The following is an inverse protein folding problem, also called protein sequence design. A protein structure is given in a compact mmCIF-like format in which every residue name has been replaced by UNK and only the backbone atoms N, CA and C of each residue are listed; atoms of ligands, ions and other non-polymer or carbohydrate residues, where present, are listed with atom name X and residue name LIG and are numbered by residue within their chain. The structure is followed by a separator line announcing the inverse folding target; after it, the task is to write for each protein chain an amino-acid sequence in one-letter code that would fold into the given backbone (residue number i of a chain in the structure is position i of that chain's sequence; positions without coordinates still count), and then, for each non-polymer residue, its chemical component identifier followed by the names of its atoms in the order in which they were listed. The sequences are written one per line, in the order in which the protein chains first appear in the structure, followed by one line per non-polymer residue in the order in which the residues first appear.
data_IF_599633697597
#
_entry.id   IF_599633697597
#
_cell.length_a   1.000
_cell.length_b   1.000
_cell.length_c   1.000
_cell.angle_alpha   90.00
_cell.angle_beta   90.00
_cell.angle_gamma   90.00
#
_symmetry.space_group_name_H-M   'P 1'
#
loop_
_entity.id
_entity.type
_entity.pdbx_description
1 polymer ?
#
# COMPACT_ATOMS: atom_id res chain seq x y z
N UNK A 1 -34.74 -3.76 45.52
CA UNK A 1 -33.30 -4.90 45.11
C UNK A 1 -33.37 -5.15 43.76
N UNK A 2 -32.20 -4.62 43.37
CA UNK A 2 -32.22 -5.24 42.26
C UNK A 2 -31.19 -5.78 42.04
N UNK A 3 -30.80 -6.81 41.63
CA UNK A 3 -29.04 -7.52 41.39
C UNK A 3 -29.55 -7.90 40.19
N UNK A 4 -28.98 -7.14 38.89
CA UNK A 4 -27.89 -7.69 37.79
C UNK A 4 -27.91 -9.02 37.46
N UNK A 5 -28.31 -9.36 36.39
CA UNK A 5 -28.12 -10.45 35.09
C UNK A 5 -26.73 -10.36 34.96
N UNK A 6 -25.69 -11.31 35.72
CA UNK A 6 -24.26 -11.48 35.04
C UNK A 6 -24.52 -12.40 33.66
N UNK A 7 -23.99 -11.65 32.84
CA UNK A 7 -23.83 -12.66 31.38
C UNK A 7 -23.04 -14.02 31.56
N UNK A 8 -23.67 -14.94 30.96
CA UNK A 8 -23.31 -16.29 31.13
C UNK A 8 -21.99 -15.97 30.16
N UNK A 9 -21.08 -16.34 30.74
CA UNK A 9 -19.20 -16.42 29.73
C UNK A 9 -19.80 -17.96 28.98
N UNK A 10 -20.07 -17.96 27.81
CA UNK A 10 -20.32 -19.21 27.01
C UNK A 10 -18.76 -19.84 27.04
N UNK A 11 -18.96 -20.91 26.81
CA UNK A 11 -17.70 -22.15 27.17
C UNK A 11 -16.55 -21.46 25.97
N UNK A 12 -15.20 -20.98 26.90
CA UNK A 12 -13.74 -20.55 25.75
C UNK A 12 -13.79 -21.90 24.88
N UNK A 13 -14.20 -21.91 23.55
CA UNK A 13 -13.63 -22.84 22.77
C UNK A 13 -12.56 -22.37 22.27
N UNK A 14 -11.54 -23.29 22.55
CA UNK A 14 -10.12 -23.13 22.87
C UNK A 14 -9.81 -23.79 20.78
N UNK A 15 -10.19 -22.52 20.06
CA UNK A 15 -9.24 -22.85 19.09
C UNK A 15 -8.18 -22.78 18.71
N UNK A 16 -7.79 -24.38 18.06
CA UNK A 16 -6.45 -24.61 17.85
C UNK A 16 -6.11 -24.58 16.36
N UNK A 17 -4.71 -24.77 16.17
CA UNK A 17 -4.21 -24.64 14.26
C UNK A 17 -5.17 -26.12 13.88
N UNK A 18 -5.06 -27.20 15.28
CA UNK A 18 -5.43 -28.74 15.03
C UNK A 18 -7.08 -29.13 14.98
N UNK A 19 -7.87 -28.03 15.68
CA UNK A 19 -9.64 -28.16 15.35
C UNK A 19 -10.07 -26.90 14.85
N UNK A 20 -9.27 -25.74 14.43
CA UNK A 20 -10.23 -24.92 13.79
C UNK A 20 -10.99 -25.33 13.05
N UNK A 21 -10.30 -26.35 11.77
CA UNK A 21 -11.46 -26.66 10.54
C UNK A 21 -13.18 -27.48 11.01
N UNK A 22 -12.74 -28.67 12.51
CA UNK A 22 -14.14 -28.95 12.57
C UNK A 22 -15.04 -27.65 13.44
N UNK A 23 -14.05 -27.42 14.32
CA UNK A 23 -14.95 -26.05 14.98
C UNK A 23 -15.94 -25.04 13.90
N UNK A 24 -15.08 -24.87 12.74
CA UNK A 24 -15.93 -24.41 11.60
C UNK A 24 -16.77 -24.81 11.44
N UNK A 25 -16.77 -26.00 11.07
CA UNK A 25 -17.77 -26.88 10.49
C UNK A 25 -18.87 -27.02 11.52
N UNK A 26 -18.49 -26.93 12.65
CA UNK A 26 -20.19 -26.86 14.01
C UNK A 26 -20.30 -25.73 13.91
N UNK A 27 -19.67 -24.82 13.97
CA UNK A 27 -20.34 -23.44 13.75
C UNK A 27 -21.13 -22.91 13.09
N UNK A 28 -20.76 -23.78 11.35
CA UNK A 28 -21.64 -23.05 10.35
C UNK A 28 -23.00 -23.80 10.50
N UNK A 29 -22.56 -25.74 10.78
CA UNK A 29 -23.91 -26.20 10.69
C UNK A 29 -24.81 -26.24 11.74
N UNK A 30 -24.46 -25.37 13.04
CA UNK A 30 -25.38 -24.94 13.95
C UNK A 30 -25.69 -23.68 13.99
N UNK A 31 -25.02 -22.54 12.67
CA UNK A 31 -25.00 -21.01 12.64
C UNK A 31 -25.22 -20.14 13.97
N UNK A 32 -23.99 -20.97 14.29
CA UNK A 32 -23.27 -19.66 15.75
C UNK A 32 -22.58 -18.67 15.28
N UNK A 33 -23.17 -17.63 14.45
CA UNK A 33 -21.97 -16.22 14.21
C UNK A 33 -21.22 -15.85 15.05
N UNK A 34 -21.55 -15.77 16.42
CA UNK A 34 -20.57 -15.74 17.43
C UNK A 34 -19.44 -16.20 16.83
N UNK A 35 -19.34 -17.47 16.89
CA UNK A 35 -18.50 -18.66 17.10
C UNK A 35 -17.53 -18.44 15.81
N UNK A 36 -18.33 -18.24 14.38
CA UNK A 36 -18.04 -18.11 13.01
C UNK A 36 -16.95 -16.91 12.81
N UNK A 37 -17.06 -15.33 13.58
CA UNK A 37 -16.73 -14.56 13.72
C UNK A 37 -15.28 -14.87 14.82
N UNK A 38 -15.08 -15.25 15.89
CA UNK A 38 -14.13 -15.82 16.73
C UNK A 38 -13.14 -16.41 15.60
N UNK A 39 -13.54 -17.82 15.04
CA UNK A 39 -13.24 -18.57 13.80
C UNK A 39 -12.04 -17.83 12.79
N UNK A 40 -12.92 -16.72 11.93
CA UNK A 40 -12.71 -15.95 11.45
C UNK A 40 -11.00 -15.00 11.25
N UNK A 41 -11.41 -14.22 12.71
CA UNK A 41 -10.51 -13.78 13.54
C UNK A 41 -9.08 -15.04 13.73
N UNK A 42 -9.50 -16.16 14.22
CA UNK A 42 -8.09 -17.06 14.90
C UNK A 42 -7.53 -17.32 13.47
N UNK A 43 -8.19 -17.48 11.99
CA UNK A 43 -7.84 -17.98 11.00
C UNK A 43 -6.79 -16.91 9.93
N UNK A 44 -7.24 -15.21 10.98
CA UNK A 44 -6.54 -14.26 9.83
C UNK A 44 -5.24 -14.27 10.94
N UNK A 45 -5.20 -14.57 12.55
CA UNK A 45 -3.95 -14.52 13.27
C UNK A 45 -2.86 -15.74 13.04
N UNK A 46 -3.32 -16.86 12.23
CA UNK A 46 -2.78 -18.18 12.61
C UNK A 46 -2.50 -18.61 11.02
N UNK A 47 -2.97 -17.84 10.10
CA UNK A 47 -2.77 -18.09 8.80
C UNK A 47 -1.70 -18.97 8.44
N UNK A 48 -0.35 -18.16 8.29
CA UNK A 48 0.99 -18.91 8.29
C UNK A 48 0.78 -20.17 9.07
N UNK A 49 0.70 -20.96 10.37
CA UNK A 49 0.48 -22.05 11.13
C UNK A 49 -0.61 -22.79 10.51
N UNK A 50 -1.54 -22.09 9.72
CA UNK A 50 -2.61 -23.28 8.97
C UNK A 50 -2.28 -23.30 7.23
N UNK A 51 -1.42 -22.41 6.93
CA UNK A 51 -0.91 -22.90 5.36
C UNK A 51 0.20 -24.18 5.94
N UNK A 52 0.79 -24.65 6.72
CA UNK A 52 1.88 -24.99 7.42
C UNK A 52 1.70 -26.74 7.49
N UNK A 53 0.48 -26.47 8.12
CA UNK A 53 -0.40 -27.86 8.44
C UNK A 53 -1.29 -28.33 7.58
N UNK A 54 -1.34 -27.72 6.31
CA UNK A 54 -1.84 -27.48 5.08
C UNK A 54 -3.58 -27.89 5.67
N UNK A 55 -3.85 -27.26 7.12
CA UNK A 55 -5.21 -27.67 7.09
C UNK A 55 -6.42 -26.29 6.34
N UNK A 56 -5.37 -25.08 6.00
CA UNK A 56 -6.19 -24.35 5.48
C UNK A 56 -7.04 -24.59 4.10
N UNK A 57 -6.49 -25.60 3.28
CA UNK A 57 -7.20 -26.23 2.03
C UNK A 57 -8.53 -26.91 2.55
N UNK A 58 -8.76 -27.06 3.92
CA UNK A 58 -9.94 -27.75 4.31
C UNK A 58 -11.04 -26.73 4.72
N UNK A 59 -10.86 -25.42 4.68
CA UNK A 59 -11.59 -24.40 5.67
C UNK A 59 -12.87 -24.27 4.09
N UNK A 60 -13.76 -23.13 5.03
CA UNK A 60 -14.71 -23.19 3.64
C UNK A 60 -14.43 -21.63 3.07
N UNK A 61 -15.17 -21.37 2.21
CA UNK A 61 -15.21 -20.16 0.99
C UNK A 61 -15.44 -19.16 2.35
N UNK A 62 -16.33 -18.81 3.18
CA UNK A 62 -16.35 -17.74 3.95
C UNK A 62 -15.27 -17.63 4.86
N UNK A 63 -14.45 -18.52 5.43
CA UNK A 63 -13.09 -18.20 6.41
C UNK A 63 -12.07 -17.66 5.50
N UNK A 64 -11.82 -18.11 4.29
CA UNK A 64 -10.51 -17.75 3.12
C UNK A 64 -11.21 -16.53 2.41
N UNK A 65 -12.40 -16.36 2.22
CA UNK A 65 -12.53 -14.93 1.43
C UNK A 65 -12.32 -13.94 2.97
N UNK A 66 -13.05 -14.18 4.01
CA UNK A 66 -12.54 -13.33 5.11
C UNK A 66 -10.89 -12.58 5.76
N UNK A 67 -10.27 -13.78 5.45
CA UNK A 67 -8.78 -13.65 5.51
C UNK A 67 -7.82 -12.84 4.45
N UNK A 68 -8.58 -13.02 2.58
CA UNK A 68 -8.09 -12.74 1.76
C UNK A 68 -8.50 -11.24 2.19
N UNK A 69 -9.97 -10.89 2.51
CA UNK A 69 -10.70 -9.68 2.18
C UNK A 69 -9.75 -8.37 3.29
N UNK A 70 -9.23 -9.07 4.26
CA UNK A 70 -8.77 -8.35 5.88
C UNK A 70 -7.70 -7.87 5.71
N UNK A 71 -7.57 -6.72 6.60
CA UNK A 71 -5.86 -5.81 6.34
C UNK A 71 -5.17 -6.11 7.67
N UNK A 72 -5.40 -7.00 7.72
CA UNK A 72 -4.56 -7.41 9.58
C UNK A 72 -3.66 -8.78 8.97
N UNK A 73 -4.11 -9.22 7.64
CA UNK A 73 -3.17 -10.32 7.35
C UNK A 73 -2.10 -9.99 7.10
N UNK A 74 -1.09 -10.51 7.99
CA UNK A 74 0.53 -10.04 8.32
C UNK A 74 1.11 -10.92 7.08
N UNK A 75 2.84 -10.83 6.95
CA UNK A 75 3.84 -11.43 6.40
C UNK A 75 3.54 -11.97 5.03
N UNK A 76 2.45 -12.09 4.32
CA UNK A 76 2.51 -13.10 2.95
C UNK A 76 2.42 -11.66 1.86
N UNK A 77 3.15 -11.57 0.87
CA UNK A 77 2.93 -10.63 -0.61
C UNK A 77 1.31 -11.41 -0.99
N UNK A 78 1.14 -9.86 -1.85
CA UNK A 78 -0.11 -10.76 -2.79
C UNK A 78 0.17 -11.68 -3.38
N UNK A 79 1.53 -12.16 -4.18
CA UNK A 79 2.17 -13.27 -5.06
C UNK A 79 1.18 -14.87 -3.88
N UNK A 80 1.76 -14.91 -2.90
CA UNK A 80 1.86 -15.91 -2.02
C UNK A 80 0.06 -15.87 -1.88
N UNK A 81 -0.79 -15.11 -1.49
CA UNK A 81 -1.85 -15.06 -1.27
C UNK A 81 -2.94 -15.72 -2.07
N UNK A 82 -2.03 -15.35 -3.85
CA UNK A 82 -2.73 -15.11 -5.18
C UNK A 82 -2.66 -17.06 -5.19
N UNK A 83 -1.30 -17.37 -4.94
CA UNK A 83 -1.14 -19.06 -5.03
C UNK A 83 -1.91 -19.51 -3.89
N UNK A 84 -1.93 -19.32 -2.72
CA UNK A 84 -2.80 -19.80 -1.74
C UNK A 84 -4.20 -20.06 -2.23
N UNK A 85 -5.40 -18.81 -2.69
CA UNK A 85 -6.42 -19.13 -3.19
C UNK A 85 -6.39 -19.68 -4.43
N UNK A 86 -5.84 -19.78 -5.57
CA UNK A 86 -5.74 -21.21 -6.62
C UNK A 86 -4.96 -22.81 -5.93
N UNK A 87 -4.27 -22.91 -4.92
CA UNK A 87 -4.43 -24.12 -4.17
C UNK A 87 -5.57 -24.02 -3.67
N UNK A 88 -6.45 -23.54 -2.66
CA UNK A 88 -7.72 -23.99 -2.37
C UNK A 88 -8.61 -24.01 -3.18
N UNK A 89 -8.69 -23.46 -4.36
CA UNK A 89 -9.64 -23.71 -5.49
C UNK A 89 -9.55 -25.08 -6.21
N UNK A 90 -7.94 -25.29 -6.40
CA UNK A 90 -7.49 -26.19 -7.19
C UNK A 90 -8.25 -27.88 -6.05
N UNK A 91 -8.07 -28.14 -4.73
CA UNK A 91 -7.96 -28.80 -4.27
C UNK A 91 -9.65 -29.45 -4.32
N UNK A 92 -10.62 -28.61 -4.69
CA UNK A 92 -12.22 -29.46 -5.03
C UNK A 92 -12.41 -28.58 -5.87
N UNK A 93 -11.94 -28.74 -7.45
CA UNK A 93 -12.37 -28.03 -8.18
C UNK A 93 -14.24 -27.96 -8.46
N UNK A 94 -14.85 -28.81 -8.46
CA UNK A 94 -16.25 -29.29 -8.82
C UNK A 94 -16.80 -28.43 -7.64
N UNK A 95 -16.73 -28.14 -6.66
CA UNK A 95 -17.36 -27.42 -5.69
C UNK A 95 -17.23 -25.95 -5.53
N UNK A 96 -15.74 -25.34 -6.03
CA UNK A 96 -14.97 -24.12 -6.07
C UNK A 96 -14.75 -23.44 -7.19
N UNK A 97 -15.19 -24.15 -7.98
CA UNK A 97 -14.98 -23.03 -8.78
C UNK A 97 -15.89 -21.73 -9.24
N UNK A 98 -17.35 -21.82 -8.71
CA UNK A 98 -18.06 -20.73 -8.85
C UNK A 98 -17.25 -19.66 -7.97
N UNK A 99 -16.57 -20.27 -6.66
CA UNK A 99 -16.03 -19.19 -6.01
C UNK A 99 -14.78 -18.47 -6.40
N UNK A 100 -14.47 -18.70 -7.33
CA UNK A 100 -12.89 -18.31 -7.91
C UNK A 100 -13.15 -16.49 -8.32
N UNK A 101 -13.78 -15.97 -8.73
CA UNK A 101 -14.38 -14.61 -8.82
C UNK A 101 -14.58 -14.33 -7.35
N UNK A 102 -15.06 -14.33 -6.42
CA UNK A 102 -15.25 -14.64 -4.89
C UNK A 102 -14.11 -14.11 -3.87
N UNK A 103 -13.41 -14.87 -4.50
CA UNK A 103 -11.58 -14.88 -4.34
C UNK A 103 -10.82 -14.20 -4.47
N UNK A 104 -10.80 -14.11 -5.68
CA UNK A 104 -9.93 -13.51 -6.15
C UNK A 104 -9.96 -11.76 -6.19
N UNK A 105 -11.32 -11.36 -6.34
CA UNK A 105 -11.51 -10.14 -5.89
C UNK A 105 -10.88 -9.25 -4.65
N UNK A 106 -10.47 -10.01 -3.94
CA UNK A 106 -9.98 -9.95 -2.50
C UNK A 106 -8.28 -9.69 -2.82
N UNK A 107 -7.33 -10.28 -3.92
CA UNK A 107 -6.19 -10.25 -3.95
C UNK A 107 -6.21 -9.12 -4.54
N UNK A 108 -5.04 -8.42 -3.97
CA UNK A 108 -4.60 -6.93 -4.77
C UNK A 108 -3.77 -6.87 -5.65
N UNK A 109 -3.77 -7.90 -6.80
CA UNK A 109 -3.02 -7.95 -8.13
C UNK A 109 -2.40 -6.19 -8.33
N UNK A 110 -3.33 -5.32 -8.31
CA UNK A 110 -2.35 -3.61 -8.23
C UNK A 110 -0.75 -3.51 -7.91
N UNK A 111 -1.04 -4.52 -6.89
CA UNK A 111 -0.04 -3.99 -5.29
C UNK A 111 1.54 -5.24 -6.41
N UNK A 112 0.91 -6.39 -7.06
CA UNK A 112 2.06 -6.42 -7.69
C UNK A 112 2.75 -6.09 -8.31
N UNK A 113 4.17 -6.91 -9.01
CA UNK A 113 5.29 -6.02 -10.42
C UNK A 113 4.55 -6.71 -11.18
N UNK A 114 4.83 -6.00 -12.47
CA UNK A 114 4.57 -6.64 -13.77
C UNK A 114 5.05 -7.41 -14.36
N UNK A 115 5.98 -8.34 -13.75
CA UNK A 115 6.42 -9.89 -14.11
C UNK A 115 5.93 -10.36 -13.17
N UNK A 116 5.22 -10.26 -12.23
CA UNK A 116 4.88 -11.38 -11.33
C UNK A 116 3.25 -11.48 -12.01
N UNK A 117 2.39 -10.37 -12.69
CA UNK A 117 1.02 -10.29 -13.24
C UNK A 117 1.58 -11.35 -14.90
N UNK A 118 2.63 -10.93 -15.29
CA UNK A 118 2.62 -11.82 -16.46
C UNK A 118 2.98 -13.06 -16.62
N UNK A 119 3.88 -13.63 -15.06
CA UNK A 119 3.64 -15.01 -14.24
C UNK A 119 2.21 -15.96 -14.53
N UNK A 120 1.84 -14.89 -13.77
CA UNK A 120 -0.01 -14.93 -13.49
C UNK A 120 -0.39 -15.82 -14.91
N UNK A 121 -0.56 -14.72 -16.14
CA UNK A 121 -0.56 -15.02 -16.96
C UNK A 121 -0.27 -16.00 -17.85
N UNK A 122 1.02 -16.10 -17.86
CA UNK A 122 1.88 -17.22 -18.24
C UNK A 122 1.67 -18.80 -18.01
N UNK A 123 1.30 -19.30 -16.45
CA UNK A 123 1.00 -20.28 -15.47
C UNK A 123 -0.01 -20.87 -16.31
N UNK A 124 -1.22 -19.92 -17.23
CA UNK A 124 -2.11 -20.11 -17.74
C UNK A 124 -1.84 -21.34 -19.41
N UNK A 125 -0.69 -20.99 -19.46
CA UNK A 125 -0.29 -21.31 -20.96
C UNK A 125 0.64 -22.54 -20.56
N UNK A 126 0.95 -23.05 -19.77
CA UNK A 126 2.12 -24.35 -19.82
C UNK A 126 1.42 -25.19 -20.28
N UNK A 127 0.40 -25.29 -19.33
CA UNK A 127 -0.83 -26.32 -19.60
C UNK A 127 -1.49 -26.61 -20.37
N UNK A 128 -1.70 -25.84 -21.13
CA UNK A 128 -2.22 -26.04 -22.77
C UNK A 128 -1.49 -27.09 -23.79
N UNK A 129 0.08 -27.26 -23.69
CA UNK A 129 0.80 -28.07 -24.03
C UNK A 129 1.59 -28.84 -24.00
N UNK A 130 0.89 -29.29 -23.13
CA UNK A 130 1.62 -30.70 -22.67
C UNK A 130 -0.05 -32.39 -22.66
N UNK A 131 0.31 -33.23 -23.67
CA UNK A 131 -0.28 -34.31 -24.10
C UNK A 131 -0.36 -34.62 -23.24
N UNK A 132 -2.06 -34.88 -21.63
CA UNK A 132 -2.40 -35.87 -21.22
C UNK A 132 -3.54 -35.23 -21.29
N UNK A 133 -4.51 -36.26 -22.01
CA UNK A 133 -6.00 -36.18 -21.81
C UNK A 133 -5.98 -36.96 -20.00
N UNK A 134 -6.80 -36.06 -19.53
CA UNK A 134 -7.49 -36.48 -18.18
C UNK A 134 -6.69 -35.29 -17.37
N UNK A 135 -6.71 -34.16 -17.59
CA UNK A 135 -6.49 -33.11 -16.57
C UNK A 135 -7.74 -31.86 -16.38
N UNK A 136 -8.71 -31.60 -15.34
CA UNK A 136 -9.68 -31.09 -15.74
C UNK A 136 -9.73 -29.28 -15.91
N UNK A 137 -10.70 -29.13 -16.20
CA UNK A 137 -10.77 -27.72 -16.64
C UNK A 137 -11.00 -26.44 -15.67
N UNK A 138 -9.97 -26.87 -14.74
CA UNK A 138 -9.65 -26.21 -13.35
C UNK A 138 -9.42 -25.20 -13.38
N UNK A 139 -8.14 -25.02 -14.37
CA UNK A 139 -7.07 -24.36 -14.08
C UNK A 139 -7.02 -23.10 -15.05
N UNK A 140 -7.31 -22.79 -15.62
CA UNK A 140 -7.17 -21.32 -16.93
C UNK A 140 -8.41 -20.26 -16.43
N UNK A 141 -9.06 -20.41 -15.00
CA UNK A 141 -10.34 -19.15 -14.90
C UNK A 141 -9.76 -17.87 -14.60
N UNK A 142 -8.15 -17.49 -14.80
CA UNK A 142 -7.61 -16.00 -14.36
C UNK A 142 -7.71 -15.45 -16.17
N UNK A 143 -8.06 -16.64 -17.16
CA UNK A 143 -8.25 -16.12 -18.57
C UNK A 143 -9.53 -16.40 -19.12
N UNK A 144 -10.11 -17.51 -18.39
CA UNK A 144 -11.45 -17.82 -19.01
C UNK A 144 -13.15 -17.01 -18.74
N UNK A 145 -12.79 -16.80 -17.11
CA UNK A 145 -13.67 -15.41 -16.59
C UNK A 145 -13.23 -13.87 -16.84
N UNK A 146 -14.55 -13.62 -17.92
CA UNK A 146 -14.20 -12.39 -18.04
C UNK A 146 -13.78 -11.29 -16.65
N UNK A 147 -14.30 -11.33 -16.16
CA UNK A 147 -14.64 -11.04 -14.00
C UNK A 147 -12.79 -10.97 -13.70
N UNK A 148 -12.99 -12.44 -13.87
CA UNK A 148 -10.81 -12.65 -13.36
C UNK A 148 -10.36 -11.62 -14.50
N UNK A 149 -10.18 -11.74 -15.50
CA UNK A 149 -9.61 -11.06 -16.52
C UNK A 149 -9.68 -9.67 -16.46
N UNK A 150 -10.55 -9.17 -15.53
CA UNK A 150 -10.85 -7.45 -15.95
C UNK A 150 -9.78 -7.52 -14.19
N UNK A 151 -9.81 -7.76 -13.79
CA UNK A 151 -8.97 -7.67 -12.54
C UNK A 151 -7.19 -7.41 -12.77
N UNK A 152 -6.94 -8.71 -13.34
CA UNK A 152 -5.42 -7.86 -14.45
C UNK A 152 -5.40 -7.10 -14.96
N UNK A 153 -6.49 -6.67 -16.07
CA UNK A 153 -6.29 -5.80 -16.80
C UNK A 153 -6.52 -4.14 -15.84
N UNK A 154 -6.89 -4.52 -15.32
CA UNK A 154 -6.88 -3.39 -13.89
C UNK A 154 -5.94 -2.96 -13.26
N UNK A 155 -5.11 -4.07 -12.88
CA UNK A 155 -3.77 -4.16 -12.43
C UNK A 155 -2.61 -3.20 -13.25
N UNK A 156 -2.73 -3.93 -14.39
CA UNK A 156 -2.19 -3.66 -15.66
C UNK A 156 -2.02 -2.65 -16.03
N UNK A 157 -3.24 -2.48 -16.20
CA UNK A 157 -3.38 -0.64 -16.75
C UNK A 157 -2.91 0.42 -15.36
N UNK A 158 -3.17 -0.41 -14.35
CA UNK A 158 -2.52 0.96 -13.14
C UNK A 158 -0.98 1.20 -12.98
N UNK A 159 0.12 -0.24 -13.39
CA UNK A 159 1.03 -0.48 -13.28
C UNK A 159 1.84 0.21 -14.74
N UNK A 160 0.98 0.66 -15.60
CA UNK A 160 1.39 1.12 -17.17
C UNK A 160 1.52 2.37 -16.72
N UNK A 161 0.79 3.29 -15.87
CA UNK A 161 0.18 4.41 -15.51
C UNK A 161 1.39 4.97 -14.26
N UNK A 162 2.78 5.10 -13.86
CA UNK A 162 3.28 5.36 -12.57
C UNK A 162 3.23 6.41 -11.91
N UNK A 163 3.20 7.72 -12.94
CA UNK A 163 2.25 8.96 -12.35
C UNK A 163 0.90 9.69 -11.71
N UNK A 164 -0.07 8.91 -12.47
CA UNK A 164 -1.30 9.00 -12.51
C UNK A 164 -1.69 7.58 -10.91
N UNK A 165 -0.94 6.61 -10.61
CA UNK A 165 -1.25 5.66 -9.55
C UNK A 165 -2.03 6.84 -8.57
N UNK A 166 -1.53 8.29 -8.03
CA UNK A 166 -1.79 8.41 -6.75
C UNK A 166 -3.32 9.26 -6.95
N UNK A 167 -4.30 9.35 -8.07
CA UNK A 167 -5.19 9.77 -8.40
C UNK A 167 -5.72 8.08 -8.43
N UNK A 168 -5.77 6.94 -8.69
CA UNK A 168 -6.39 5.64 -8.99
C UNK A 168 -6.64 5.09 -8.38
N UNK A 169 -6.14 5.86 -6.91
CA UNK A 169 -6.08 4.59 -5.39
C UNK A 169 -8.04 4.08 -5.48
N UNK A 170 -7.79 2.85 -5.04
CA UNK A 170 -9.24 1.91 -4.91
C UNK A 170 -8.97 1.19 -3.55
N UNK A 171 -9.61 0.56 -3.13
CA UNK A 171 -9.17 -0.78 -2.04
C UNK A 171 -8.92 -1.44 -2.35
N UNK A 172 -8.19 -1.97 -3.69
CA UNK A 172 -7.85 -2.79 -4.41
C UNK A 172 -6.53 -2.29 -4.83
N UNK A 173 -5.77 -1.12 -4.43
CA UNK A 173 -4.12 -0.49 -4.75
C UNK A 173 -3.83 -0.30 -3.75
N UNK A 174 -4.54 -0.18 -2.54
CA UNK A 174 -3.81 0.06 -0.81
C UNK A 174 -3.27 -0.85 -0.54
N UNK A 175 -2.16 -0.60 -0.22
CA UNK A 175 -1.58 -1.89 0.96
C UNK A 175 -2.10 -2.69 2.00
N UNK A 176 -2.12 -3.90 1.98
CA UNK A 176 -2.89 -5.00 2.79
C UNK A 176 -1.76 -4.19 4.34
N UNK A 177 -2.96 -3.23 4.83
CA UNK A 177 -2.53 -3.06 6.38
C UNK A 177 -3.31 -1.79 6.90
N UNK A 178 -3.65 -2.26 8.65
CA UNK A 178 -4.41 -1.53 9.48
C UNK A 178 -3.73 -0.57 10.12
N UNK A 179 -2.00 -0.51 10.15
CA UNK A 179 -1.20 0.38 10.83
C UNK A 179 -1.06 1.86 10.47
N UNK A 180 -0.80 2.93 11.18
CA UNK A 180 -0.09 3.81 10.44
C UNK A 180 1.48 3.75 11.23
N UNK A 181 2.39 4.21 10.44
CA UNK A 181 3.66 4.48 10.83
C UNK A 181 3.96 5.48 10.37
N UNK A 182 5.50 6.22 11.23
CA UNK A 182 6.13 7.66 11.35
C UNK A 182 7.31 7.16 10.29
N UNK A 183 7.06 7.96 9.13
CA UNK A 183 8.27 7.46 8.07
C UNK A 183 8.89 8.80 8.62
N UNK A 184 10.71 9.08 8.55
CA UNK A 184 11.31 10.36 8.31
C UNK A 184 12.59 10.23 7.51
N UNK A 185 12.89 10.94 7.09
CA UNK A 185 13.88 11.64 5.86
C UNK A 185 14.82 12.14 5.55
N UNK A 186 15.93 12.01 5.01
CA UNK A 186 17.11 13.11 5.42
C UNK A 186 17.47 13.76 6.64
N UNK A 187 17.38 15.46 5.99
CA UNK A 187 17.98 16.50 7.09
C UNK A 187 19.27 15.99 7.29
N UNK A 188 19.85 16.91 8.25
CA UNK A 188 21.47 17.19 8.60
C UNK A 188 21.93 16.56 9.80
N UNK A 189 22.98 15.87 10.09
CA UNK A 189 23.84 15.63 11.31
C UNK A 189 24.61 16.42 12.18
N UNK A 190 23.82 17.60 12.60
CA UNK A 190 24.20 18.76 13.26
C UNK A 190 26.03 18.91 13.55
N UNK A 191 26.48 17.83 13.77
CA UNK A 191 28.34 17.17 14.36
C UNK A 191 28.63 17.65 13.13
N UNK A 192 28.18 16.48 11.85
CA UNK A 192 28.89 16.35 10.74
C UNK A 192 28.96 17.59 9.80
N UNK A 193 27.59 18.42 9.79
CA UNK A 193 27.01 19.14 8.72
C UNK A 193 26.80 17.85 7.56
N UNK A 194 26.95 16.99 7.61
CA UNK A 194 26.71 16.20 6.72
C UNK A 194 25.04 15.96 6.58
N UNK A 195 24.25 15.98 5.09
CA UNK A 195 23.48 15.78 4.75
C UNK A 195 23.21 14.25 4.40
N UNK A 196 21.80 13.63 5.55
CA UNK A 196 21.21 12.54 5.31
C UNK A 196 20.29 11.95 3.56
N UNK A 197 20.67 10.84 3.29
CA UNK A 197 19.89 10.36 2.38
C UNK A 197 19.37 9.42 2.65
N UNK A 198 19.35 8.57 4.29
CA UNK A 198 18.54 7.62 4.75
C UNK A 198 16.55 7.79 4.73
N UNK A 199 16.30 6.99 4.80
CA UNK A 199 14.61 7.06 4.86
C UNK A 199 14.73 5.84 6.33
N UNK A 200 13.86 6.43 6.97
CA UNK A 200 13.39 5.26 8.02
C UNK A 200 12.06 5.44 8.91
N UNK A 201 11.58 4.07 8.76
CA UNK A 201 10.05 3.73 9.53
C UNK A 201 10.68 3.82 10.65
N UNK A 202 9.45 4.00 11.45
CA UNK A 202 9.19 3.39 13.03
C UNK A 202 8.17 2.51 13.00
N UNK A 203 8.63 1.27 13.77
CA UNK A 203 8.13 0.00 13.90
C UNK A 203 7.49 0.36 15.08
N UNK A 204 5.98 0.33 15.56
CA UNK A 204 5.66 0.26 17.43
C UNK A 204 5.49 -1.19 17.79
N UNK A 205 5.30 -2.23 16.68
CA UNK A 205 5.34 -3.77 17.08
C UNK A 205 6.83 -4.30 16.98
N UNK A 206 7.97 -4.04 17.01
CA UNK A 206 9.16 -4.37 17.01
C UNK A 206 9.49 -3.73 18.68
N UNK A 207 9.15 -3.08 19.05
CA UNK A 207 9.19 -2.48 20.44
C UNK A 207 9.23 -0.88 20.53
N UNK A 208 9.44 -0.42 19.24
CA UNK A 208 9.72 0.82 19.21
C UNK A 208 11.00 1.47 18.67
N UNK A 209 11.48 0.40 17.41
CA UNK A 209 12.65 0.34 16.45
C UNK A 209 12.80 1.20 15.34
N UNK A 210 13.72 1.59 14.77
CA UNK A 210 13.67 2.34 13.67
C UNK A 210 14.50 1.45 12.44
N UNK A 211 13.41 1.55 11.89
CA UNK A 211 13.82 0.49 10.39
C UNK A 211 14.54 1.10 9.29
N UNK A 212 15.37 0.89 8.58
CA UNK A 212 16.14 1.34 7.44
C UNK A 212 14.95 0.64 6.25
N UNK A 213 14.47 1.68 5.03
CA UNK A 213 14.18 2.09 3.60
C UNK A 213 14.86 1.96 2.92
N UNK A 214 14.59 1.95 1.54
CA UNK A 214 15.40 2.47 0.61
C UNK A 214 15.86 3.93 0.40
N UNK A 215 16.95 3.92 0.61
CA UNK A 215 17.82 5.08 0.88
C UNK A 215 17.73 6.50 -0.65
N UNK A 216 17.49 7.56 -0.62
CA UNK A 216 17.30 8.00 -1.79
C UNK A 216 18.69 8.50 -1.90
N UNK A 217 19.15 8.27 -3.51
CA UNK A 217 20.54 8.13 -4.50
C UNK A 217 21.01 9.91 -4.24
N UNK A 218 20.33 10.94 -3.65
CA UNK A 218 20.48 12.02 -3.53
C UNK A 218 19.74 12.46 -2.42
N UNK A 219 21.13 13.14 -1.00
CA UNK A 219 20.80 13.45 0.12
C UNK A 219 19.80 14.80 0.12
N UNK A 220 19.06 15.15 1.00
CA UNK A 220 18.00 16.18 0.79
C UNK A 220 18.18 16.29 2.53
N UNK A 221 18.07 18.13 2.96
CA UNK A 221 17.33 18.11 3.64
C UNK A 221 16.51 19.87 3.15
N UNK A 222 15.82 20.45 4.24
CA UNK A 222 15.06 21.43 4.02
C UNK A 222 13.71 21.25 2.69
N UNK A 223 13.41 20.09 2.26
CA UNK A 223 12.60 19.60 1.07
C UNK A 223 11.38 19.78 1.54
N UNK A 224 10.40 19.45 0.85
CA UNK A 224 9.21 20.09 0.90
C UNK A 224 8.90 18.39 1.18
N UNK A 225 7.76 17.87 1.99
CA UNK A 225 7.69 16.36 2.30
C UNK A 225 6.04 16.46 2.30
N UNK A 226 5.18 15.76 1.73
CA UNK A 226 3.97 15.41 1.12
C UNK A 226 3.60 14.12 0.86
N UNK A 227 2.45 13.69 1.40
CA UNK A 227 1.44 12.52 0.97
C UNK A 227 0.30 12.75 -0.45
N UNK A 228 0.51 11.88 -1.62
CA UNK A 228 -0.73 12.46 -1.98
C UNK A 228 -0.74 10.63 -2.64
N UNK A 229 -1.96 10.49 -2.41
CA UNK A 229 -2.50 9.41 -3.14
C UNK A 229 -1.71 8.02 -2.19
N UNK A 230 -1.29 7.67 -0.82
CA UNK A 230 -0.55 7.09 -0.36
C UNK A 230 1.06 6.77 -0.92
N UNK A 231 1.00 7.85 -1.78
CA UNK A 231 2.75 7.70 -1.94
C UNK A 231 3.41 9.26 -0.99
N UNK A 232 4.83 8.86 -0.76
CA UNK A 232 5.30 10.08 -0.25
C UNK A 232 6.21 10.76 -1.43
N UNK A 233 6.13 12.18 -1.38
CA UNK A 233 6.91 13.14 -2.40
C UNK A 233 7.67 13.85 -1.82
N UNK A 234 8.61 13.75 -1.91
CA UNK A 234 10.02 14.72 -1.09
C UNK A 234 10.42 15.79 -2.72
N UNK A 235 10.29 17.30 -2.47
CA UNK A 235 10.31 18.05 -3.65
C UNK A 235 11.29 19.32 -3.27
N UNK A 236 12.39 19.38 -3.79
CA UNK A 236 13.61 20.55 -3.64
C UNK A 236 14.33 20.04 -2.40
N UNK A 237 14.34 21.63 -1.83
CA UNK A 237 15.66 21.50 -0.67
C UNK A 237 16.99 21.84 -1.02
N UNK A 238 17.79 21.12 -0.57
CA UNK A 238 18.81 21.32 -0.28
C UNK A 238 19.93 19.82 -0.43
N UNK A 239 21.09 19.55 -1.30
CA UNK A 239 22.23 18.53 -1.15
C UNK A 239 23.17 18.60 -0.69
N UNK A 240 23.30 19.99 -0.05
CA UNK A 240 24.79 19.78 0.49
C UNK A 240 24.26 21.22 1.30
N UNK A 241 25.57 21.28 2.83
CA UNK A 241 24.96 22.14 3.92
C UNK A 241 24.66 23.38 3.49
N UNK A 242 24.03 24.40 3.33
CA UNK A 242 23.78 26.00 2.72
C UNK A 242 22.94 26.28 3.97
N UNK A 243 23.50 27.48 4.35
CA UNK A 243 21.79 28.32 5.39
C UNK A 243 21.45 29.49 4.78
N UNK A 244 21.92 29.70 3.13
CA UNK A 244 21.58 30.89 2.45
C UNK A 244 20.49 30.47 1.54
N UNK A 245 20.69 29.25 1.11
CA UNK A 245 20.02 28.71 -0.21
C UNK A 245 20.22 29.04 -1.20
N UNK A 246 21.76 29.31 -1.79
CA UNK A 246 21.89 28.87 -2.80
C UNK A 246 22.33 27.81 -3.22
N UNK A 247 22.04 26.02 -2.18
CA UNK A 247 22.53 25.21 -3.01
C UNK A 247 21.13 24.95 -3.08
N UNK A 248 20.38 25.54 -3.60
CA UNK A 248 18.80 24.81 -3.60
C UNK A 248 18.75 24.22 -5.14
N UNK A 249 17.43 23.06 -5.04
CA UNK A 249 17.67 22.37 -5.89
C UNK A 249 16.15 22.06 -6.06
N UNK A 250 15.81 21.53 -7.55
CA UNK A 250 14.15 21.36 -8.34
C UNK A 250 13.62 20.05 -8.35
N UNK A 251 14.96 18.82 -8.23
CA UNK A 251 14.41 17.47 -8.38
C UNK A 251 13.58 17.27 -7.25
N UNK A 252 12.48 16.52 -7.79
CA UNK A 252 11.57 15.47 -7.07
C UNK A 252 11.35 14.25 -7.25
N UNK A 253 10.97 13.57 -6.62
CA UNK A 253 10.80 12.07 -6.77
C UNK A 253 9.50 11.61 -5.57
N UNK A 254 8.88 11.03 -6.07
CA UNK A 254 8.15 9.95 -5.12
C UNK A 254 8.86 9.20 -4.29
N UNK A 255 8.34 8.48 -3.38
CA UNK A 255 8.79 7.24 -2.75
C UNK A 255 7.39 6.06 -2.58
N UNK A 256 7.56 5.05 -3.37
CA UNK A 256 6.42 3.90 -3.27
C UNK A 256 6.67 3.03 -2.04
N UNK A 257 5.95 2.99 -1.49
CA UNK A 257 6.00 1.80 -0.24
C UNK A 257 5.78 0.53 -0.33
N UNK A 258 5.67 0.50 -1.75
CA UNK A 258 5.10 -1.46 -1.97
C UNK A 258 6.02 -1.99 -2.47
N UNK A 259 7.25 -1.17 -2.70
CA UNK A 259 7.74 -1.80 -3.92
C UNK A 259 9.39 -1.39 -3.03
N UNK A 260 9.15 -0.41 -2.02
CA UNK A 260 10.26 0.27 -1.58
C UNK A 260 11.25 0.96 -2.22
N UNK A 261 10.49 1.45 -3.55
CA UNK A 261 11.04 2.55 -4.69
C UNK A 261 11.58 3.80 -4.96
N UNK A 262 11.94 4.42 -4.96
CA UNK A 262 11.82 5.98 -5.69
C UNK A 262 11.99 5.65 -7.14
N UNK A 263 11.18 7.04 -7.41
CA UNK A 263 10.97 7.21 -8.88
C UNK A 263 11.16 9.22 -8.61
N UNK A 264 12.10 9.35 -9.72
CA UNK A 264 11.91 10.69 -10.42
C UNK A 264 11.01 11.19 -10.66
N UNK A 265 9.78 12.07 -10.39
CA UNK A 265 9.29 12.83 -11.37
C UNK A 265 9.77 13.95 -11.72
N UNK A 266 8.72 14.88 -12.39
CA UNK A 266 9.28 16.24 -13.31
C UNK A 266 9.91 17.12 -11.69
N UNK A 267 10.40 17.56 -12.31
CA UNK A 267 11.77 18.65 -11.49
C UNK A 267 11.24 19.98 -11.17
N UNK A 268 10.63 21.21 -10.45
CA UNK A 268 10.12 22.06 -10.28
C UNK A 268 10.82 23.03 -11.43
N UNK A 269 10.31 24.13 -11.91
CA UNK A 269 9.97 25.24 -12.96
C UNK A 269 11.29 26.02 -12.16
N UNK A 270 11.16 26.70 -10.47
CA UNK A 270 11.95 27.28 -10.14
C UNK A 270 12.27 26.84 -9.08
N UNK A 271 13.96 26.61 -8.60
CA UNK A 271 14.28 25.78 -7.47
C UNK A 271 14.39 26.55 -6.44
N UNK A 272 14.14 25.49 -5.20
CA UNK A 272 13.44 26.00 -3.66
C UNK A 272 14.02 25.39 -2.66
N UNK A 273 13.96 25.79 -1.50
CA UNK A 273 14.47 25.60 -0.46
C UNK A 273 13.54 26.34 0.81
N UNK A 274 13.37 25.45 1.70
CA UNK A 274 12.55 26.33 3.09
C UNK A 274 10.96 26.78 2.48
N UNK A 275 10.73 26.00 1.55
CA UNK A 275 8.81 26.18 1.14
C UNK A 275 8.31 25.31 1.81
N UNK A 276 6.84 25.48 1.54
CA UNK A 276 5.55 24.71 2.16
C UNK A 276 5.46 24.19 0.73
N UNK A 277 5.17 22.58 1.03
CA UNK A 277 4.53 21.60 0.11
C UNK A 277 3.49 21.10 0.59
N UNK A 278 2.39 20.79 0.33
CA UNK A 278 1.47 20.27 0.42
C UNK A 278 0.30 19.33 -0.79
N UNK A 279 -0.46 18.53 -0.27
CA UNK A 279 -1.18 18.03 -1.14
C UNK A 279 -2.97 19.03 -1.02
N UNK A 280 -3.19 19.44 -1.77
CA UNK A 280 -5.07 19.74 -1.81
C UNK A 280 -5.53 19.55 -2.75
N UNK A 281 -6.65 19.04 -2.69
CA UNK A 281 -8.04 18.62 -3.45
C UNK A 281 -6.98 17.51 -4.44
N UNK A 282 -6.26 17.03 -4.56
CA UNK A 282 -6.03 15.62 -5.18
C UNK A 282 -4.19 16.28 -6.19
N UNK A 283 -4.01 17.40 -5.64
CA UNK A 283 -2.74 17.71 -6.57
C UNK A 283 -1.84 18.55 -5.36
N UNK A 284 -0.38 18.34 -6.08
CA UNK A 284 0.44 19.28 -4.75
C UNK A 284 0.63 20.33 -5.41
N UNK A 285 1.30 21.21 -3.79
CA UNK A 285 1.35 22.64 -4.31
C UNK A 285 2.97 23.00 -3.41
N UNK A 286 4.10 23.48 -4.73
CA UNK A 286 5.20 24.29 -3.83
C UNK A 286 4.60 25.81 -3.78
N UNK A 287 5.01 26.35 -2.20
CA UNK A 287 4.49 27.72 -2.16
C UNK A 287 5.85 28.33 -1.21
N UNK A 288 6.02 29.17 -2.43
CA UNK A 288 6.64 30.20 -1.78
C UNK A 288 8.51 29.30 -1.86
N UNK A 289 9.50 30.23 -0.77
CA UNK A 289 10.87 29.61 -0.53
C UNK A 289 11.70 30.39 -0.69
N UNK A 290 12.87 30.40 -0.78
CA UNK A 290 14.55 30.74 -1.26
C UNK A 290 14.67 30.04 -2.28
N UNK A 291 15.58 30.75 -3.04
CA UNK A 291 16.71 30.01 -4.01
C UNK A 291 18.05 31.02 -3.72
N UNK A 292 18.57 31.01 -4.91
CA UNK A 292 19.78 31.54 -4.63
C UNK A 292 19.55 33.01 -5.44
N UNK A 293 18.52 33.46 -6.16
CA UNK A 293 18.76 34.70 -6.31
C UNK A 293 17.59 35.85 -5.15
N UNK A 294 16.69 34.95 -4.27
CA UNK A 294 16.82 35.54 -3.12
C UNK A 294 15.04 34.61 -2.58
N UNK A 295 14.36 35.36 -1.53
CA UNK A 295 12.83 35.06 -1.30
C UNK A 295 11.90 35.32 -2.55
N UNK A 296 11.04 34.18 -2.66
CA UNK A 296 10.28 34.25 -3.62
C UNK A 296 8.87 33.89 -3.39
N UNK A 297 7.57 34.45 -4.18
CA UNK A 297 6.35 34.29 -4.01
C UNK A 297 5.66 33.07 -4.89
N UNK A 298 6.21 33.10 -6.02
CA UNK A 298 6.27 31.59 -7.18
C UNK A 298 5.48 30.74 -6.41
N UNK A 299 4.26 30.23 -6.88
CA UNK A 299 3.44 29.15 -6.45
C UNK A 299 3.65 28.24 -7.43
N UNK A 300 3.93 26.79 -7.47
CA UNK A 300 3.94 25.60 -8.31
C UNK A 300 2.84 24.99 -8.00
N UNK A 301 2.26 24.08 -9.10
CA UNK A 301 0.52 22.88 -9.13
C UNK A 301 1.43 21.55 -9.91
N UNK A 302 1.97 20.51 -9.15
CA UNK A 302 1.86 19.31 -9.85
C UNK A 302 0.87 18.86 -10.01
N UNK A 303 1.29 18.54 -11.44
CA UNK A 303 0.03 17.79 -12.73
C UNK A 303 0.45 16.29 -13.06
N UNK A 304 -0.31 14.84 -12.12
CA UNK A 304 -0.14 14.18 -12.22
C UNK A 304 -0.02 13.10 -14.04
N UNK A 305 -1.25 13.53 -14.64
CA UNK A 305 -1.31 13.33 -16.15
C UNK A 305 -0.21 13.64 -16.90
N UNK A 306 0.25 14.76 -16.80
CA UNK A 306 1.58 15.17 -17.58
C UNK A 306 2.83 14.80 -17.05
N UNK A 307 2.95 14.36 -15.73
CA UNK A 307 4.33 14.94 -15.11
C UNK A 307 4.86 16.30 -14.78
N UNK A 308 4.17 16.72 -14.80
CA UNK A 308 4.99 18.50 -14.89
C UNK A 308 4.50 19.51 -13.97
N UNK A 309 5.55 20.14 -13.55
CA UNK A 309 4.82 21.28 -12.75
C UNK A 309 4.28 22.67 -13.46
N UNK A 310 3.33 23.49 -13.14
CA UNK A 310 3.37 24.83 -13.92
C UNK A 310 2.79 26.05 -12.52
N UNK A 311 3.43 26.85 -12.71
CA UNK A 311 3.26 27.87 -12.10
C UNK A 311 1.64 28.24 -11.68
N UNK A 312 1.30 28.17 -11.35
CA UNK A 312 -0.05 29.25 -10.71
C UNK A 312 -0.13 30.66 -10.04
N UNK A 313 -1.41 31.28 -9.28
CA UNK A 313 -1.66 32.83 -8.15
C UNK A 313 0.16 32.27 -7.90
N UNK A 314 0.67 33.43 -7.86
CA UNK A 314 1.63 33.92 -6.98
C UNK A 314 0.93 34.28 -5.42
N UNK A 315 2.07 34.62 -4.21
CA UNK A 315 1.89 35.39 -3.03
C UNK A 315 1.42 36.38 -2.93
N UNK A 316 1.49 37.75 -2.70
CA UNK A 316 1.54 38.74 -2.79
C UNK A 316 2.73 39.56 -2.38
N UNK A 317 3.90 38.37 -1.29
CA UNK A 317 4.90 38.79 -0.87
C UNK A 317 5.47 37.47 -0.81
N UNK A 318 6.75 37.80 -1.06
CA UNK A 318 7.51 36.53 -0.76
C UNK A 318 8.12 36.42 0.05
N UNK A 319 7.96 34.99 0.79
CA UNK A 319 7.97 34.51 1.92
C UNK A 319 8.80 33.22 1.98
N UNK A 320 9.55 32.93 3.06
CA UNK A 320 10.52 31.62 2.93
C UNK A 320 10.80 31.55 4.27
N UNK A 321 10.73 29.53 4.78
CA UNK A 321 10.65 29.19 6.42
C UNK A 321 9.29 29.36 7.28
N UNK A 322 8.24 29.28 6.22
CA UNK A 322 6.86 29.36 6.73
C UNK A 322 6.16 27.99 6.95
N UNK A 323 5.58 27.98 8.22
CA UNK A 323 4.92 26.58 8.40
C UNK A 323 3.25 26.45 7.61
N UNK A 324 2.93 25.49 7.33
CA UNK A 324 1.59 25.87 6.64
C UNK A 324 0.88 24.35 6.70
N UNK A 325 -0.30 24.41 6.57
CA UNK A 325 -1.45 22.97 6.90
C UNK A 325 -2.64 22.99 5.78
N UNK A 326 -3.07 21.95 5.80
CA UNK A 326 -4.14 22.15 4.55
C UNK A 326 -5.51 21.47 5.78
N UNK A 327 -6.42 22.65 5.67
CA UNK A 327 -8.02 22.46 6.54
C UNK A 327 -9.54 22.50 5.64
N UNK A 328 -10.19 21.97 5.78
CA UNK A 328 -11.84 22.59 5.35
C UNK A 328 -11.42 22.92 3.37
N UNK A 329 -10.50 22.10 2.75
CA UNK A 329 -10.24 22.20 1.19
C UNK A 329 -9.75 23.68 1.07
N UNK A 330 -8.49 24.36 1.67
CA UNK A 330 -7.88 25.47 1.85
C UNK A 330 -6.49 24.83 2.54
N UNK A 331 -5.78 25.91 1.89
CA UNK A 331 -4.20 25.64 2.39
C UNK A 331 -3.95 26.91 2.85
N UNK A 332 -3.12 27.10 4.03
CA UNK A 332 -2.60 28.09 4.81
C UNK A 332 -1.71 27.74 5.40
N UNK A 333 -0.55 29.05 5.21
CA UNK A 333 0.62 29.10 5.28
C UNK A 333 1.03 30.34 6.04
N UNK A 334 1.63 30.28 7.26
CA UNK A 334 1.95 31.06 7.82
C UNK A 334 3.32 32.19 7.77
#
# INVERSE_FOLDING_TARGET
MTRVFKQATFPTWQITIENCVEVERIARDLLLEDVQKHVHTFVCENFSGLMQSGRLLQLSEASITYALSSDSLKGFSEMELYRIARSWLSHKPAERRSAAYSLMRHIRFPLMTPAELLQISQEDQTEEGAGSKGKEEGETFMRSDTACVNLLLEASNYQMLPFLQPALQTERTRIRSDCTHLVVLGGVMRQQLVVSKELKLYDEEDGGTWRSLQPMEVPRYQHGVALLGDFLYIVGGQSTYDTKGKTAVDSAYRYDPRFDRWLQVASLNEKRTFFHLSALKGKLYAVGGRNATGEIDSVECYNLNKNEWTFVAPMNEPHYGHAGTVHGGLMYVS
#
